data_IF_843431115601
#
_entry.id   IF_843431115601
#
_cell.length_a   1.000
_cell.length_b   1.000
_cell.length_c   1.000
_cell.angle_alpha   90.00
_cell.angle_beta   90.00
_cell.angle_gamma   90.00
#
_symmetry.space_group_name_H-M   'P 1'
#
loop_
_entity.id
_entity.type
_entity.pdbx_description
1 polymer ?
#
# COMPACT_ATOMS: atom_id res chain seq x y z
N UNK A 1 -26.67 -4.35 -0.21
CA UNK A 1 -25.47 -5.26 0.02
C UNK A 1 -25.65 -6.39 -0.70
N UNK A 2 -24.85 -6.80 -1.79
CA UNK A 2 -24.69 -7.84 -2.96
C UNK A 2 -23.58 -8.73 -2.10
N UNK A 3 -24.20 -10.05 -1.82
CA UNK A 3 -23.01 -11.29 -1.14
C UNK A 3 -22.72 -11.81 -2.59
N UNK A 4 -21.46 -12.08 -2.89
CA UNK A 4 -21.38 -12.83 -4.51
C UNK A 4 -20.12 -14.15 -3.94
N UNK A 5 -20.23 -15.24 -3.85
CA UNK A 5 -19.65 -16.09 -4.07
C UNK A 5 -19.31 -16.90 -5.70
N UNK A 6 -17.92 -16.30 -5.59
CA UNK A 6 -17.92 -16.88 -7.05
C UNK A 6 -16.77 -18.10 -6.89
N UNK A 7 -17.08 -18.94 -8.07
CA UNK A 7 -16.78 -20.42 -8.19
C UNK A 7 -15.00 -20.82 -7.83
N UNK A 8 -14.30 -21.12 -7.84
CA UNK A 8 -12.61 -21.41 -7.81
C UNK A 8 -12.40 -21.32 -9.59
N UNK A 9 -12.10 -20.33 -9.49
CA UNK A 9 -11.57 -20.38 -11.54
C UNK A 9 -10.20 -19.64 -11.80
N UNK A 10 -10.21 -20.24 -13.01
CA UNK A 10 -9.09 -18.85 -13.83
C UNK A 10 -9.88 -17.78 -14.09
N UNK A 11 -9.66 -16.34 -13.67
CA UNK A 11 -10.33 -15.41 -14.30
C UNK A 11 -9.46 -14.62 -15.12
N UNK A 12 -9.75 -14.41 -15.90
CA UNK A 12 -9.34 -13.56 -17.03
C UNK A 12 -10.08 -12.28 -17.48
N UNK A 13 -9.78 -10.90 -16.81
CA UNK A 13 -10.74 -9.91 -16.73
C UNK A 13 -10.03 -8.85 -17.81
N UNK A 14 -10.11 -8.60 -18.82
CA UNK A 14 -9.81 -6.86 -19.76
C UNK A 14 -10.98 -6.01 -19.73
N UNK A 15 -10.92 -4.90 -18.49
CA UNK A 15 -11.72 -4.43 -18.70
C UNK A 15 -11.33 -2.66 -19.03
N UNK A 16 -11.95 -1.96 -20.04
CA UNK A 16 -11.93 -0.54 -20.41
C UNK A 16 -13.30 0.24 -19.85
N UNK A 17 -13.47 1.29 -19.14
CA UNK A 17 -14.58 2.02 -18.88
C UNK A 17 -14.43 3.32 -18.70
N UNK A 18 -15.47 3.93 -18.98
CA UNK A 18 -15.04 5.50 -18.88
C UNK A 18 -16.37 5.81 -18.03
N UNK A 19 -16.63 6.00 -16.77
CA UNK A 19 -17.63 6.31 -15.88
C UNK A 19 -17.82 7.19 -15.04
N UNK A 20 -18.75 8.29 -15.29
CA UNK A 20 -18.97 9.26 -14.30
C UNK A 20 -18.68 8.85 -12.92
N UNK A 21 -19.65 8.18 -12.64
CA UNK A 21 -19.87 7.63 -11.05
C UNK A 21 -20.33 6.60 -11.28
N UNK A 22 -19.51 5.51 -10.16
CA UNK A 22 -19.67 4.40 -9.48
C UNK A 22 -20.31 4.56 -7.87
N UNK A 23 -20.85 3.69 -7.65
CA UNK A 23 -20.92 3.44 -6.41
C UNK A 23 -21.25 1.64 -6.32
N UNK A 24 -20.27 0.93 -5.50
CA UNK A 24 -20.10 -0.67 -5.43
C UNK A 24 -20.33 -0.70 -3.92
N UNK A 25 -21.13 -1.30 -3.31
CA UNK A 25 -21.37 -2.05 -2.38
C UNK A 25 -21.16 -3.56 -1.97
N UNK A 26 -20.13 -4.31 -1.81
CA UNK A 26 -20.20 -5.77 -2.20
C UNK A 26 -19.46 -6.54 -0.68
N UNK A 27 -19.76 -7.48 -0.88
CA UNK A 27 -19.36 -8.81 0.24
C UNK A 27 -18.76 -10.08 -0.93
N UNK A 28 -17.70 -10.04 -1.30
CA UNK A 28 -17.37 -10.88 -1.98
C UNK A 28 -16.57 -12.08 -1.63
N UNK A 29 -16.18 -13.46 -1.56
CA UNK A 29 -16.04 -14.18 -1.38
C UNK A 29 -15.09 -15.22 -2.71
N UNK A 30 -14.04 -15.26 -3.09
CA UNK A 30 -12.74 -15.58 -3.96
C UNK A 30 -12.24 -17.15 -3.69
N UNK A 31 -12.80 -18.30 -3.38
CA UNK A 31 -11.36 -18.96 -2.88
C UNK A 31 -10.63 -19.78 -3.95
N UNK A 32 -9.48 -19.87 -4.26
CA UNK A 32 -8.69 -20.39 -5.00
C UNK A 32 -8.82 -20.15 -6.18
N UNK A 33 -8.60 -18.59 -6.64
CA UNK A 33 -8.66 -18.39 -7.90
C UNK A 33 -6.85 -17.92 -8.11
N UNK A 34 -6.91 -18.15 -9.75
CA UNK A 34 -5.66 -17.46 -10.54
C UNK A 34 -6.75 -16.28 -11.21
N UNK A 35 -6.15 -15.21 -10.25
CA UNK A 35 -6.92 -13.86 -11.17
C UNK A 35 -6.52 -13.07 -12.10
N UNK A 36 -6.37 -12.72 -12.97
CA UNK A 36 -5.61 -11.94 -14.33
C UNK A 36 -6.48 -10.95 -14.31
N UNK A 37 -5.96 -9.82 -14.28
CA UNK A 37 -6.99 -8.77 -14.28
C UNK A 37 -5.97 -7.27 -15.13
N UNK A 38 -6.70 -7.03 -16.08
CA UNK A 38 -5.80 -5.70 -16.60
C UNK A 38 -7.43 -4.49 -16.49
N UNK A 39 -6.85 -3.39 -16.32
CA UNK A 39 -8.08 -2.10 -15.90
C UNK A 39 -7.75 -1.41 -16.42
N UNK A 40 -8.19 -0.47 -17.38
CA UNK A 40 -8.06 0.49 -18.13
C UNK A 40 -9.13 1.62 -17.97
N UNK A 41 -9.50 2.43 -16.64
CA UNK A 41 -9.90 3.03 -17.10
C UNK A 41 -10.09 4.41 -15.90
N UNK A 42 -11.39 5.35 -16.44
CA UNK A 42 -11.54 7.06 -16.41
C UNK A 42 -12.90 7.26 -15.79
N UNK A 43 -12.40 7.47 -14.16
CA UNK A 43 -13.85 8.18 -13.63
C UNK A 43 -13.69 9.21 -12.81
N UNK A 44 -14.49 9.99 -12.99
CA UNK A 44 -14.94 11.25 -11.96
C UNK A 44 -14.90 11.27 -10.51
N UNK A 45 -15.80 10.03 -10.34
CA UNK A 45 -16.27 9.73 -8.85
C UNK A 45 -16.22 8.29 -8.48
N UNK A 46 -15.19 7.84 -7.82
CA UNK A 46 -15.99 6.34 -7.21
C UNK A 46 -16.28 6.21 -6.01
N UNK A 47 -17.25 5.94 -5.26
CA UNK A 47 -17.05 5.31 -3.92
C UNK A 47 -17.44 3.62 -3.53
N UNK A 48 -16.39 3.45 -3.49
CA UNK A 48 -16.31 1.37 -3.02
C UNK A 48 -16.13 1.44 -1.90
N UNK A 49 -17.65 0.43 -1.15
CA UNK A 49 -16.98 -0.07 0.52
C UNK A 49 -17.59 -1.40 0.07
N UNK A 50 -16.38 -1.97 0.31
CA UNK A 50 -16.00 -3.68 -0.01
C UNK A 50 -15.38 -4.85 1.26
N UNK A 51 -16.38 -5.77 1.56
CA UNK A 51 -15.13 -6.69 1.96
C UNK A 51 -15.14 -8.02 1.69
N UNK A 52 -13.67 -7.91 1.25
CA UNK A 52 -13.50 -9.19 0.64
C UNK A 52 -12.77 -10.28 1.35
N UNK A 53 -12.90 -11.24 0.97
CA UNK A 53 -11.88 -12.41 1.65
C UNK A 53 -11.55 -13.34 0.35
N UNK A 54 -10.20 -13.36 0.27
CA UNK A 54 -9.40 -14.06 -0.92
C UNK A 54 -8.72 -15.16 -0.59
N UNK A 55 -9.02 -16.48 -0.39
CA UNK A 55 -7.94 -17.31 -0.04
C UNK A 55 -7.22 -18.24 -1.18
N UNK A 56 -6.11 -18.51 -0.85
CA UNK A 56 -5.34 -19.19 -1.52
C UNK A 56 -5.42 -18.78 -3.06
N UNK A 57 -5.29 -17.67 -3.21
CA UNK A 57 -5.38 -17.15 -4.94
C UNK A 57 -3.81 -16.70 -5.06
N UNK A 58 -3.54 -17.07 -6.50
CA UNK A 58 -2.67 -16.24 -7.35
C UNK A 58 -2.81 -14.68 -7.88
N UNK A 59 -2.78 -13.66 -7.80
CA UNK A 59 -3.43 -12.27 -8.15
C UNK A 59 -2.20 -11.77 -8.92
N UNK A 60 -2.68 -11.49 -10.21
CA UNK A 60 -1.83 -10.56 -10.85
C UNK A 60 -2.65 -9.54 -11.61
N UNK A 61 -2.54 -8.40 -11.42
CA UNK A 61 -3.10 -7.19 -11.78
C UNK A 61 -2.38 -6.09 -12.08
N UNK A 62 -2.79 -5.55 -13.39
CA UNK A 62 -2.39 -4.25 -14.08
C UNK A 62 -3.68 -3.67 -14.18
N UNK A 63 -2.99 -2.27 -13.36
CA UNK A 63 -4.16 -1.31 -13.33
C UNK A 63 -3.60 0.31 -14.00
N UNK A 64 -4.48 0.59 -14.63
CA UNK A 64 -3.98 2.06 -15.49
C UNK A 64 -5.04 3.36 -15.36
N UNK A 65 -5.25 3.58 -14.26
CA UNK A 65 -6.92 4.28 -14.23
C UNK A 65 -6.19 5.66 -13.59
N UNK A 66 -7.38 6.98 -14.36
CA UNK A 66 -7.16 8.64 -13.86
C UNK A 66 -8.66 8.70 -13.07
N UNK A 67 -8.33 9.27 -11.75
CA UNK A 67 -9.61 9.66 -11.24
C UNK A 67 -9.53 10.96 -10.92
N UNK A 68 -10.26 11.52 -10.68
CA UNK A 68 -11.00 12.91 -9.79
C UNK A 68 -11.23 12.90 -8.43
N UNK A 69 -11.95 11.62 -7.71
CA UNK A 69 -11.79 11.52 -6.99
C UNK A 69 -12.39 9.91 -6.24
N UNK A 70 -11.68 9.33 -5.31
CA UNK A 70 -11.54 8.07 -4.78
C UNK A 70 -12.55 8.26 -3.31
N UNK A 71 -13.43 7.58 -2.92
CA UNK A 71 -13.20 7.12 -1.67
C UNK A 71 -13.37 5.54 -1.70
N UNK A 72 -12.86 5.35 -0.92
CA UNK A 72 -12.65 3.98 -0.75
C UNK A 72 -12.76 3.49 0.66
N UNK A 73 -13.40 2.10 1.02
CA UNK A 73 -13.61 1.72 2.54
C UNK A 73 -13.66 0.40 2.19
N UNK A 74 -13.36 -0.29 3.37
CA UNK A 74 -12.66 -2.22 3.40
C UNK A 74 -12.52 -2.54 4.26
N UNK A 75 -12.68 -3.39 4.51
CA UNK A 75 -12.32 -4.99 4.96
C UNK A 75 -11.53 -6.03 4.39
N UNK A 76 -10.36 -6.45 4.31
CA UNK A 76 -9.94 -7.64 3.33
C UNK A 76 -9.06 -8.61 3.71
N UNK A 77 -9.25 -9.54 3.97
CA UNK A 77 -8.77 -10.92 4.24
C UNK A 77 -8.14 -11.63 3.34
N UNK A 78 -6.62 -11.97 2.83
CA UNK A 78 -5.84 -12.34 1.74
C UNK A 78 -5.09 -13.26 2.26
N UNK A 79 -5.39 -14.79 2.60
CA UNK A 79 -4.62 -15.91 3.39
C UNK A 79 -3.96 -16.43 2.62
N UNK A 80 -2.61 -16.53 2.73
CA UNK A 80 -1.76 -17.25 1.43
C UNK A 80 -1.62 -17.59 0.11
N UNK A 81 -1.28 -16.08 -0.51
CA UNK A 81 -1.62 -15.06 -1.40
C UNK A 81 -0.28 -15.21 -2.57
N UNK A 82 -0.19 -14.97 -3.65
CA UNK A 82 0.88 -14.42 -4.44
C UNK A 82 0.08 -13.38 -5.15
N UNK A 83 0.91 -12.16 -4.81
CA UNK A 83 0.11 -10.84 -5.57
C UNK A 83 1.01 -10.44 -6.56
N UNK A 84 1.22 -10.23 -7.67
CA UNK A 84 1.81 -9.45 -8.54
C UNK A 84 0.61 -8.30 -9.05
N UNK A 85 1.42 -6.71 -8.49
CA UNK A 85 0.62 -5.56 -8.96
C UNK A 85 1.24 -4.59 -9.96
N UNK A 86 0.62 -4.13 -10.84
CA UNK A 86 1.62 -3.08 -11.12
C UNK A 86 0.41 -2.01 -11.28
N UNK A 87 0.83 -0.89 -10.97
CA UNK A 87 -0.43 0.36 -10.78
C UNK A 87 0.48 1.67 -11.20
N UNK A 88 -0.48 2.01 -12.27
CA UNK A 88 -0.17 3.68 -12.84
C UNK A 88 -1.20 4.52 -12.56
N UNK A 89 -1.32 5.31 -12.13
CA UNK A 89 -2.53 6.21 -11.56
C UNK A 89 -2.32 8.00 -11.25
N UNK A 90 -3.66 8.43 -12.23
CA UNK A 90 -2.94 9.63 -11.81
C UNK A 90 -4.71 9.92 -11.07
N UNK A 91 -4.62 10.83 -9.51
CA UNK A 91 -5.27 11.07 -8.85
C UNK A 91 -5.53 12.52 -8.98
N UNK A 92 -6.82 12.92 -8.43
CA UNK A 92 -6.73 14.30 -7.76
C UNK A 92 -7.14 14.54 -6.01
N UNK A 93 -7.94 13.15 -6.00
CA UNK A 93 -8.07 13.37 -4.83
C UNK A 93 -8.45 11.62 -4.20
N UNK A 94 -7.91 11.38 -2.83
CA UNK A 94 -8.04 9.78 -2.74
C UNK A 94 -8.29 10.20 -1.58
N UNK A 95 -9.26 9.52 -0.50
CA UNK A 95 -9.03 9.07 0.55
C UNK A 95 -9.79 7.36 1.07
N UNK A 96 -9.00 7.07 1.56
CA UNK A 96 -8.91 5.39 1.85
C UNK A 96 -9.08 5.16 3.15
N UNK A 97 -9.66 4.31 3.51
CA UNK A 97 -9.87 4.23 4.93
C UNK A 97 -9.71 1.91 4.75
N UNK A 98 -8.67 1.42 5.21
CA UNK A 98 -8.58 -0.04 4.76
C UNK A 98 -8.12 -0.49 6.33
N UNK A 99 -8.93 -2.02 6.92
CA UNK A 99 -8.10 -2.70 7.58
C UNK A 99 -8.24 -3.93 6.91
N UNK A 100 -6.52 -3.97 6.84
CA UNK A 100 -6.53 -5.21 5.83
C UNK A 100 -5.39 -6.76 6.44
N UNK A 101 -5.97 -7.82 6.61
CA UNK A 101 -5.00 -9.14 7.13
C UNK A 101 -4.64 -9.75 5.88
N UNK A 102 -3.65 -10.53 5.84
CA UNK A 102 -2.54 -10.42 4.86
C UNK A 102 -1.35 -11.57 5.36
N UNK A 103 -1.53 -12.98 5.76
CA UNK A 103 -1.08 -13.62 6.24
C UNK A 103 -0.34 -14.61 5.13
N UNK A 104 1.02 -15.37 5.35
CA UNK A 104 1.74 -15.59 4.69
C UNK A 104 1.68 -15.52 2.81
N UNK A 105 1.75 -14.26 2.87
CA UNK A 105 1.73 -13.89 1.26
C UNK A 105 3.31 -13.61 0.96
N UNK A 106 3.32 -13.78 -0.50
CA UNK A 106 4.51 -13.16 -1.05
C UNK A 106 4.13 -11.97 -2.31
N UNK A 107 4.65 -10.59 -1.97
CA UNK A 107 4.05 -9.88 -2.36
C UNK A 107 5.38 -8.97 -3.49
N UNK A 108 4.97 -8.69 -4.75
CA UNK A 108 5.27 -7.88 -5.80
C UNK A 108 4.50 -6.64 -6.14
N UNK A 109 4.84 -5.24 -5.40
CA UNK A 109 4.23 -4.30 -6.28
C UNK A 109 5.21 -3.34 -6.79
N UNK A 110 5.13 -2.72 -7.98
CA UNK A 110 5.08 -1.80 -8.82
C UNK A 110 4.32 -1.01 -8.87
N UNK A 111 4.24 0.40 -8.01
CA UNK A 111 3.14 1.46 -8.23
C UNK A 111 4.28 3.02 -8.64
N UNK A 112 3.15 3.21 -9.95
CA UNK A 112 3.47 4.79 -10.16
C UNK A 112 2.38 5.78 -10.66
N UNK A 113 2.61 6.44 -9.59
CA UNK A 113 1.49 7.02 -9.21
C UNK A 113 1.32 9.03 -9.10
N UNK A 114 0.68 9.61 -9.18
CA UNK A 114 0.88 10.74 -9.20
C UNK A 114 -0.58 11.59 -8.16
N UNK A 115 -0.05 12.35 -7.36
CA UNK A 115 -1.30 12.93 -6.88
C UNK A 115 -1.26 14.16 -6.10
N UNK A 116 -2.61 14.61 -6.45
CA UNK A 116 -3.22 16.51 -5.61
C UNK A 116 -2.91 15.94 -4.37
N UNK A 117 -4.23 14.95 -3.89
CA UNK A 117 -4.02 15.10 -2.22
C UNK A 117 -4.70 13.16 -2.45
N UNK A 118 -4.01 13.13 -0.91
CA UNK A 118 -4.28 11.94 -0.65
C UNK A 118 -4.42 11.76 0.89
N UNK A 119 -5.09 11.42 1.57
CA UNK A 119 -5.85 11.05 2.54
C UNK A 119 -5.63 9.54 3.17
N UNK A 120 -4.81 8.58 3.79
CA UNK A 120 -5.05 7.41 4.08
C UNK A 120 -4.94 7.28 5.36
N UNK A 121 -6.19 6.26 6.18
CA UNK A 121 -5.57 6.03 7.18
C UNK A 121 -5.79 4.27 7.00
N UNK A 122 -4.98 3.67 7.64
CA UNK A 122 -4.68 2.38 7.04
C UNK A 122 -4.42 1.33 8.32
N UNK A 123 -4.94 0.06 8.94
CA UNK A 123 -4.59 -0.69 9.67
C UNK A 123 -4.37 -1.72 9.24
N UNK A 124 -3.20 -2.24 9.30
CA UNK A 124 -2.69 -3.39 8.12
C UNK A 124 -1.92 -4.82 9.37
N UNK A 125 -2.35 -6.04 9.17
CA UNK A 125 -1.37 -7.28 9.70
C UNK A 125 -0.64 -7.65 8.93
N UNK A 126 0.61 -7.96 8.45
CA UNK A 126 0.99 -8.80 7.65
C UNK A 126 2.46 -9.65 8.13
N UNK A 127 1.40 -10.98 8.89
CA UNK A 127 2.28 -12.06 9.47
C UNK A 127 3.01 -12.68 8.21
N UNK A 128 4.38 -13.03 8.48
CA UNK A 128 5.16 -14.01 7.57
C UNK A 128 5.12 -13.94 6.42
N UNK A 129 5.50 -12.76 5.73
CA UNK A 129 5.48 -12.61 4.11
C UNK A 129 6.87 -12.09 3.88
N UNK A 130 7.04 -12.24 1.98
CA UNK A 130 8.17 -11.61 1.68
C UNK A 130 7.23 -10.59 0.55
N UNK A 131 7.95 -9.45 0.71
CA UNK A 131 7.16 -8.18 -0.03
C UNK A 131 8.83 -7.27 -0.33
N UNK A 132 8.08 -7.64 -2.01
CA UNK A 132 9.42 -6.78 -2.75
C UNK A 132 7.96 -5.48 -3.24
N UNK A 133 9.18 -4.34 -2.88
CA UNK A 133 8.13 -3.02 -3.31
C UNK A 133 8.95 -2.01 -4.32
N UNK A 134 8.70 -1.26 -5.05
CA UNK A 134 9.06 -0.11 -6.35
C UNK A 134 7.72 1.12 -5.91
N UNK A 135 8.28 1.86 -5.57
CA UNK A 135 7.67 3.29 -5.82
C UNK A 135 7.67 4.42 -6.35
N UNK A 136 7.35 5.06 -7.31
CA UNK A 136 8.12 6.00 -7.64
C UNK A 136 6.65 7.27 -7.85
N UNK A 137 6.86 8.32 -6.60
CA UNK A 137 5.30 9.10 -6.75
C UNK A 137 5.36 10.46 -6.84
N UNK A 138 4.46 10.90 -7.05
CA UNK A 138 4.67 12.58 -6.93
C UNK A 138 3.52 13.22 -6.29
N UNK A 139 3.87 13.81 -5.26
CA UNK A 139 2.88 14.11 -4.41
C UNK A 139 2.87 15.67 -4.16
N UNK A 140 1.52 15.96 -4.19
CA UNK A 140 1.45 17.71 -3.89
C UNK A 140 1.36 18.00 -1.68
N UNK A 141 0.37 16.98 -1.46
CA UNK A 141 -0.20 16.93 -0.24
C UNK A 141 -0.34 14.97 0.25
N UNK A 142 0.20 14.87 1.37
CA UNK A 142 -0.29 13.81 1.85
C UNK A 142 -0.58 13.88 3.56
N UNK A 143 -1.87 13.01 4.12
CA UNK A 143 -1.38 12.82 5.28
C UNK A 143 -1.82 11.22 5.13
N UNK A 144 -1.20 10.83 6.35
CA UNK A 144 -0.94 9.33 6.34
C UNK A 144 -0.88 8.89 7.78
N UNK A 145 -2.10 8.17 8.21
CA UNK A 145 -2.16 7.23 9.16
C UNK A 145 -2.10 5.85 9.28
N UNK A 146 -0.91 5.56 9.88
CA UNK A 146 -0.98 4.12 9.45
C UNK A 146 -0.69 3.26 11.25
N UNK A 147 -0.73 2.08 11.38
CA UNK A 147 -0.60 1.15 12.42
C UNK A 147 -0.67 0.19 11.75
N UNK A 148 1.15 -0.43 11.74
CA UNK A 148 1.13 -1.71 11.23
C UNK A 148 1.48 -2.54 12.13
N UNK A 149 1.42 -3.83 11.76
CA UNK A 149 2.19 -5.00 12.92
C UNK A 149 2.45 -6.10 11.53
N UNK A 150 3.69 -5.68 11.63
CA UNK A 150 4.79 -7.02 10.78
C UNK A 150 5.45 -7.84 11.20
N UNK A 151 4.90 -9.02 11.64
CA UNK A 151 5.99 -10.01 12.31
C UNK A 151 6.69 -10.91 11.13
N UNK A 152 7.32 -11.12 11.31
CA UNK A 152 8.80 -12.57 10.54
C UNK A 152 8.70 -12.65 9.07
N UNK A 153 8.93 -11.35 9.20
CA UNK A 153 8.91 -10.59 7.18
C UNK A 153 9.93 -10.28 6.83
N UNK A 154 10.26 -10.23 4.97
CA UNK A 154 11.86 -9.83 4.57
C UNK A 154 11.08 -9.36 3.80
N UNK A 155 11.52 -8.06 3.92
CA UNK A 155 10.90 -6.49 3.12
C UNK A 155 11.61 -6.12 2.27
N UNK A 156 11.84 -5.73 0.97
CA UNK A 156 13.24 -5.01 0.18
C UNK A 156 11.82 -4.11 -0.48
N UNK A 157 12.12 -2.74 -0.45
CA UNK A 157 11.95 -1.54 -0.77
C UNK A 157 12.98 -0.80 -1.49
N UNK A 158 12.54 -0.33 -2.52
CA UNK A 158 12.89 1.34 -3.63
C UNK A 158 11.70 2.12 -3.80
N UNK A 159 12.38 3.51 -2.96
CA UNK A 159 11.37 4.14 -2.78
C UNK A 159 11.92 5.64 -3.37
N UNK A 160 11.18 6.27 -4.66
CA UNK A 160 11.78 7.43 -5.32
C UNK A 160 9.87 8.16 -5.62
N UNK A 161 10.36 9.30 -4.63
CA UNK A 161 9.17 10.03 -4.38
C UNK A 161 9.60 11.63 -3.99
N UNK A 162 8.59 12.48 -5.08
CA UNK A 162 8.51 13.84 -5.06
C UNK A 162 7.65 14.20 -3.87
N UNK A 163 7.71 15.28 -3.16
CA UNK A 163 6.37 15.56 -2.07
C UNK A 163 6.35 16.73 -1.81
N UNK A 164 5.85 17.53 -2.08
CA UNK A 164 5.08 19.48 -1.48
C UNK A 164 5.21 19.44 0.34
N UNK A 165 4.42 18.28 0.47
CA UNK A 165 3.78 18.36 1.77
C UNK A 165 3.39 16.96 2.59
N UNK A 166 4.39 16.98 3.23
CA UNK A 166 3.60 15.13 4.18
C UNK A 166 3.51 15.83 5.81
N UNK A 167 2.68 15.39 6.13
CA UNK A 167 2.20 14.74 7.60
C UNK A 167 2.08 13.02 7.67
N UNK A 168 3.27 12.25 8.02
CA UNK A 168 3.09 11.68 8.86
C UNK A 168 3.14 11.25 9.80
N UNK A 169 2.02 9.88 10.39
CA UNK A 169 1.59 9.51 12.07
C UNK A 169 2.14 7.78 11.78
N UNK A 170 3.00 7.20 12.25
CA UNK A 170 3.30 5.84 12.47
C UNK A 170 3.08 5.31 13.63
N UNK A 171 2.62 4.03 13.53
CA UNK A 171 2.93 3.52 15.04
C UNK A 171 2.86 1.68 14.52
N UNK A 172 4.36 1.53 14.15
CA UNK A 172 4.38 0.23 13.56
C UNK A 172 5.21 -0.84 14.44
N UNK A 173 5.08 -2.18 14.83
CA UNK A 173 5.42 -3.17 15.14
C UNK A 173 6.47 -4.21 14.50
N UNK A 174 7.50 -4.11 13.95
CA UNK A 174 8.17 -4.84 13.21
C UNK A 174 9.02 -5.92 14.11
N UNK A 175 8.84 -7.07 14.60
CA UNK A 175 9.38 -8.47 15.19
C UNK A 175 10.22 -9.13 14.20
N UNK A 176 11.47 -9.42 14.61
CA UNK A 176 12.14 -10.57 14.07
C UNK A 176 12.09 -10.56 12.26
N UNK A 177 12.58 -9.41 11.65
CA UNK A 177 12.50 -8.82 10.24
C UNK A 177 14.03 -8.57 9.54
N UNK A 178 14.07 -8.67 8.36
CA UNK A 178 14.89 -8.55 7.76
C UNK A 178 14.79 -7.73 6.61
N UNK A 179 15.00 -6.08 6.65
CA UNK A 179 14.62 -5.09 5.99
C UNK A 179 15.83 -4.16 5.11
N UNK A 180 15.61 -4.68 3.65
CA UNK A 180 16.28 -3.72 3.22
C UNK A 180 16.18 -2.53 2.15
N UNK A 181 15.76 -1.54 2.73
CA UNK A 181 15.62 -0.30 1.83
C UNK A 181 15.93 0.53 1.69
N UNK A 182 16.06 1.41 0.07
CA UNK A 182 16.64 2.15 -0.45
C UNK A 182 15.70 3.25 -0.85
N UNK A 183 16.06 4.74 -0.47
CA UNK A 183 15.09 6.11 0.03
C UNK A 183 15.73 6.91 -0.71
N UNK A 184 15.44 7.60 -2.14
CA UNK A 184 15.62 8.70 -2.78
C UNK A 184 14.18 9.93 -2.53
N UNK A 185 14.15 10.81 -2.27
CA UNK A 185 12.90 11.77 -1.85
C UNK A 185 13.47 13.20 -2.09
N UNK A 186 12.65 14.29 -2.45
CA UNK A 186 12.55 15.41 -2.31
C UNK A 186 11.28 16.10 -1.53
N UNK A 187 12.16 16.40 -1.01
CA UNK A 187 10.78 17.58 0.12
C UNK A 187 10.71 18.83 0.72
N UNK A 188 9.59 19.42 -0.24
CA UNK A 188 9.47 20.96 0.35
C UNK A 188 9.22 21.04 2.10
N UNK A 189 8.01 20.37 2.55
CA UNK A 189 8.19 19.92 4.02
C UNK A 189 7.95 18.93 4.41
N UNK A 190 8.02 18.27 5.51
CA UNK A 190 7.53 17.03 6.51
C UNK A 190 7.55 17.42 7.87
N UNK A 191 6.03 16.39 8.60
CA UNK A 191 6.08 16.71 9.60
C UNK A 191 5.87 15.09 9.48
N UNK A 192 6.84 14.31 10.72
CA UNK A 192 6.68 12.73 10.99
C UNK A 192 6.51 12.53 12.09
N UNK A 193 5.92 11.91 12.65
CA UNK A 193 5.96 11.30 14.22
C UNK A 193 5.81 9.63 13.75
N UNK A 194 7.21 8.83 14.29
CA UNK A 194 6.79 7.68 14.29
C UNK A 194 7.17 7.18 15.73
N UNK A 195 6.61 6.14 15.99
CA UNK A 195 6.36 4.54 17.25
C UNK A 195 6.68 3.47 16.31
N UNK A 196 7.93 3.11 16.25
CA UNK A 196 8.54 1.81 16.11
C UNK A 196 9.00 1.07 17.09
N UNK A 197 8.38 -0.06 17.30
CA UNK A 197 9.08 -1.19 18.29
C UNK A 197 9.66 -2.02 17.16
N UNK A 198 11.15 -2.47 17.44
CA UNK A 198 11.45 -3.83 16.44
C UNK A 198 12.66 -4.20 16.61
N UNK A 199 12.36 -5.33 17.54
CA UNK A 199 12.98 -6.42 18.26
C UNK A 199 13.46 -7.39 17.30
N UNK A 200 14.82 -7.64 17.44
CA UNK A 200 15.52 -8.95 17.19
C UNK A 200 15.10 -8.49 15.03
N UNK A 201 15.52 -7.49 14.40
CA UNK A 201 15.50 -7.20 13.18
C UNK A 201 17.14 -7.37 12.22
N UNK A 202 17.58 -7.26 11.41
CA UNK A 202 18.38 -6.89 10.68
C UNK A 202 18.09 -5.78 9.62
N UNK A 203 18.57 -4.64 9.43
CA UNK A 203 18.05 -3.68 8.85
C UNK A 203 19.14 -2.99 7.90
N UNK A 204 19.06 -2.60 6.77
CA UNK A 204 20.12 -2.08 6.16
C UNK A 204 18.84 -0.81 4.93
N UNK A 205 19.35 0.42 5.45
CA UNK A 205 19.27 1.21 4.62
C UNK A 205 19.89 2.30 4.12
N UNK A 206 19.69 2.84 2.91
CA UNK A 206 20.85 3.67 2.08
C UNK A 206 19.35 5.09 1.60
N UNK A 207 19.99 5.89 2.32
CA UNK A 207 18.95 7.28 1.96
C UNK A 207 19.18 8.44 1.26
N UNK A 208 18.84 8.81 0.53
CA UNK A 208 19.55 10.35 -0.22
C UNK A 208 18.22 11.30 -0.43
N UNK A 209 17.85 12.09 0.75
CA UNK A 209 16.73 12.72 0.35
C UNK A 209 17.38 14.52 0.78
N UNK A 210 16.71 15.18 -0.19
CA UNK A 210 16.79 16.89 0.23
C UNK A 210 15.30 17.11 0.51
N UNK A 211 15.72 18.42 1.64
CA UNK A 211 14.39 19.00 2.30
C UNK A 211 14.43 19.91 2.57
N UNK A 212 13.79 20.99 2.45
CA UNK A 212 13.95 22.42 2.45
C UNK A 212 13.22 22.63 3.80
N UNK A 213 12.52 21.81 4.63
CA UNK A 213 12.21 21.81 5.66
C UNK A 213 11.48 20.47 6.29
N UNK A 214 12.04 20.24 7.78
CA UNK A 214 11.81 19.16 8.31
C UNK A 214 11.85 19.25 9.92
N UNK A 215 10.73 18.23 10.24
CA UNK A 215 10.10 18.26 11.56
C UNK A 215 9.67 17.06 12.12
N UNK A 216 10.91 16.07 12.86
CA UNK A 216 10.43 14.88 13.13
C UNK A 216 10.64 14.24 14.61
N UNK A 217 10.33 13.43 14.49
CA UNK A 217 9.56 13.19 16.45
C UNK A 217 9.90 11.65 16.34
N UNK A 218 10.62 11.21 16.35
CA UNK A 218 11.33 9.43 16.20
C UNK A 218 11.56 8.60 17.69
N UNK A 219 10.22 7.87 18.09
CA UNK A 219 10.79 6.70 19.19
C UNK A 219 10.95 5.40 18.73
N UNK A 220 12.39 5.24 18.23
CA UNK A 220 12.62 3.91 18.32
C UNK A 220 12.90 3.08 19.25
N UNK A 221 12.66 2.07 19.35
CA UNK A 221 12.93 0.74 20.53
C UNK A 221 13.47 -0.06 19.99
N UNK A 222 14.85 -0.75 20.24
CA UNK A 222 15.44 -1.77 19.36
C UNK A 222 16.64 -2.32 20.43
N UNK A 223 16.69 -3.58 20.36
CA UNK A 223 17.75 -4.43 20.92
C UNK A 223 19.27 -4.30 20.48
N UNK A 224 19.41 -3.84 18.75
CA UNK A 224 20.76 -4.15 18.59
C UNK A 224 21.15 -3.40 17.16
N UNK A 225 22.25 -3.40 16.18
CA UNK A 225 23.16 -2.38 15.65
C UNK A 225 22.68 -2.31 14.25
N UNK A 226 22.27 -0.74 13.79
CA UNK A 226 21.99 -0.25 12.98
C UNK A 226 23.57 0.19 12.47
N UNK A 227 23.51 -0.22 10.68
CA UNK A 227 24.23 0.47 9.96
C UNK A 227 23.62 1.55 8.67
N UNK A 228 23.60 2.86 9.31
CA UNK A 228 23.02 3.82 8.59
C UNK A 228 24.63 4.26 7.43
N UNK A 229 24.50 3.89 6.23
CA UNK A 229 25.57 4.74 5.62
C UNK A 229 24.97 6.29 4.76
N UNK A 230 25.50 7.34 4.99
CA UNK A 230 25.18 8.62 4.37
C UNK A 230 25.74 8.85 3.06
#
# INVERSE_FOLDING_TARGET
>A
MENNLYPANNVYKILRCDYQFIINLENNLYPANNVYKILRCDYQFIINLENNLYPANNVYKILRCDYQSIIKMGNNLYPANNVYKTLRSDYQSIINLENNLYPANNVYKILRCDYQSIINLENNLYPANNVYKILRCDYQSIINLENNLYPANNVYEILRCDYQSIINLENNLYPANNVYKILRCDYQSIINIENNLCPANNVYKTLRCDYQSIINIEYIYTQQIMYIKY
#
